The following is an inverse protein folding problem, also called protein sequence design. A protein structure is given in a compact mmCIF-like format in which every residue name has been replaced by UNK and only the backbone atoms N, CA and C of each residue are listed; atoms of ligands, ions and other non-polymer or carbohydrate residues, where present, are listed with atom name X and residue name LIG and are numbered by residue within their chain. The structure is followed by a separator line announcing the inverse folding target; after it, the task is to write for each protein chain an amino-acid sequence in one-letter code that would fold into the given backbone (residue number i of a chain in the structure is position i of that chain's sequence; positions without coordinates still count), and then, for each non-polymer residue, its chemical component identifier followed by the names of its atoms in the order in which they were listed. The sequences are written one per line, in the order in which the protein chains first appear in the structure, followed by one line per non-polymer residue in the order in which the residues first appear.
data_IF_347109938830
#
_entry.id   IF_347109938830
#
_cell.length_a   1.000
_cell.length_b   1.000
_cell.length_c   1.000
_cell.angle_alpha   90.00
_cell.angle_beta   90.00
_cell.angle_gamma   90.00
#
_symmetry.space_group_name_H-M   'P 1'
#
loop_
_entity.id
_entity.type
_entity.pdbx_description
1 polymer ?
#
# COMPACT_ATOMS: atom_id res chain seq x y z
N UNK A 1 53.64 14.09 24.95
CA UNK A 1 52.90 13.82 23.57
C UNK A 1 51.61 13.71 23.54
N UNK A 2 50.45 14.26 24.04
CA UNK A 2 48.69 14.19 24.20
C UNK A 2 48.19 13.69 22.91
N UNK A 3 48.42 12.19 22.41
CA UNK A 3 47.49 11.79 20.86
C UNK A 3 46.31 12.77 21.38
N UNK A 4 45.79 13.62 20.40
CA UNK A 4 44.81 14.91 20.00
C UNK A 4 43.94 14.36 19.63
N UNK A 5 44.37 13.93 18.43
CA UNK A 5 44.19 12.82 16.90
C UNK A 5 42.83 11.69 17.74
N UNK A 6 43.48 11.10 18.29
CA UNK A 6 42.48 9.89 18.81
C UNK A 6 41.06 9.70 19.33
N UNK A 7 41.34 10.80 19.59
CA UNK A 7 39.92 11.41 20.84
C UNK A 7 38.52 11.19 19.70
N UNK A 8 38.73 12.48 18.98
CA UNK A 8 37.66 12.44 17.96
C UNK A 8 37.65 11.78 17.14
N UNK A 9 38.73 10.63 16.39
CA UNK A 9 38.14 9.79 15.93
C UNK A 9 37.54 8.62 16.25
N UNK A 10 37.34 8.43 17.78
CA UNK A 10 37.31 7.20 18.37
C UNK A 10 35.48 7.60 18.34
N UNK A 11 35.09 9.36 18.94
CA UNK A 11 34.31 9.47 18.79
C UNK A 11 33.25 9.65 17.49
N UNK A 12 33.75 9.60 16.91
CA UNK A 12 33.26 9.32 15.00
C UNK A 12 33.19 8.05 14.85
N UNK A 13 33.58 7.06 15.11
CA UNK A 13 33.61 5.75 14.69
C UNK A 13 32.33 5.22 16.14
N UNK A 14 32.24 5.76 17.32
CA UNK A 14 31.33 5.22 17.98
C UNK A 14 29.76 6.11 17.75
N UNK A 15 30.54 7.05 17.09
CA UNK A 15 28.87 7.73 15.86
C UNK A 15 28.20 7.42 15.19
N UNK A 16 29.14 6.50 13.94
CA UNK A 16 28.69 5.91 13.39
C UNK A 16 28.39 4.29 13.56
N UNK A 17 28.73 3.79 14.62
CA UNK A 17 28.48 2.62 15.43
C UNK A 17 27.15 2.57 15.98
N UNK A 18 26.43 3.84 16.78
CA UNK A 18 25.66 4.43 16.92
C UNK A 18 24.48 4.60 16.17
N UNK A 19 24.59 4.81 14.56
CA UNK A 19 23.57 5.03 13.93
C UNK A 19 22.82 3.80 13.81
N UNK A 20 21.69 3.55 14.43
CA UNK A 20 21.18 1.73 14.24
C UNK A 20 20.48 1.85 12.95
N UNK A 21 21.10 0.78 12.09
CA UNK A 21 20.09 0.44 10.75
C UNK A 21 18.74 0.59 10.94
N UNK A 22 18.03 1.68 10.80
CA UNK A 22 16.82 1.75 10.39
C UNK A 22 15.91 0.66 9.46
N UNK A 23 15.63 -0.42 9.55
CA UNK A 23 15.05 -1.23 8.63
C UNK A 23 13.71 -0.75 8.85
N UNK A 24 13.35 0.10 7.59
CA UNK A 24 12.23 1.05 6.83
C UNK A 24 11.34 -0.26 6.87
N UNK A 25 9.69 0.00 7.03
CA UNK A 25 8.67 -0.69 6.38
C UNK A 25 8.49 -0.77 4.73
N UNK A 26 8.06 -1.62 4.11
CA UNK A 26 8.26 -2.16 2.55
C UNK A 26 7.18 -1.29 2.56
N UNK A 27 6.87 -0.15 1.66
CA UNK A 27 5.38 -0.04 1.18
C UNK A 27 5.58 0.38 -0.62
N UNK A 28 4.45 -0.12 -0.87
CA UNK A 28 4.25 0.47 -2.37
C UNK A 28 2.89 0.93 -2.40
N UNK A 29 2.87 1.66 -3.71
CA UNK A 29 1.51 2.20 -3.82
C UNK A 29 1.17 1.64 -5.17
N UNK A 30 0.06 0.96 -4.85
CA UNK A 30 -0.90 0.01 -6.25
C UNK A 30 -2.35 0.42 -6.59
N UNK A 31 -2.66 0.86 -8.04
CA UNK A 31 -3.90 1.56 -8.24
C UNK A 31 -4.71 0.44 -8.52
N UNK A 32 -6.20 0.86 -7.45
CA UNK A 32 -6.83 -0.31 -8.12
C UNK A 32 -7.41 -0.58 -9.71
N UNK A 33 -7.71 -1.62 -9.30
CA UNK A 33 -8.68 -2.35 -10.48
C UNK A 33 -7.31 -2.29 -12.08
N UNK A 34 -6.13 -2.73 -11.08
CA UNK A 34 -5.30 -3.49 -12.18
C UNK A 34 -5.60 -4.98 -12.46
N UNK A 35 -5.17 -4.86 -13.30
CA UNK A 35 -5.42 -6.23 -14.32
C UNK A 35 -4.57 -7.72 -12.87
N UNK A 36 -5.18 -8.62 -12.83
CA UNK A 36 -4.47 -10.24 -12.43
C UNK A 36 -2.88 -10.38 -12.87
N UNK A 37 -2.23 -10.24 -12.28
CA UNK A 37 -0.49 -10.79 -12.62
C UNK A 37 0.28 -9.66 -12.83
N UNK A 38 -0.15 -8.83 -12.60
CA UNK A 38 0.28 -7.00 -12.96
C UNK A 38 1.59 -6.59 -11.35
N UNK A 39 2.30 -6.24 -11.74
CA UNK A 39 3.59 -6.12 -11.00
C UNK A 39 3.11 -4.86 -10.17
N UNK A 40 3.25 -5.04 -9.17
CA UNK A 40 3.31 -4.16 -7.90
C UNK A 40 4.43 -3.39 -7.53
N UNK A 41 5.72 -4.29 -7.14
CA UNK A 41 7.02 -3.67 -6.67
C UNK A 41 7.94 -5.43 -6.41
N UNK A 42 8.86 -4.74 -6.86
CA UNK A 42 10.16 -6.00 -6.91
C UNK A 42 10.84 -6.12 -5.01
N UNK A 43 10.06 -7.04 -4.50
CA UNK A 43 9.98 -7.13 -2.89
C UNK A 43 11.75 -8.04 -2.74
N UNK A 44 12.25 -8.65 -3.33
CA UNK A 44 13.53 -9.11 -3.28
C UNK A 44 14.85 -8.21 -3.68
N UNK A 45 14.73 -7.17 -4.36
CA UNK A 45 15.49 -6.27 -4.59
C UNK A 45 15.56 -5.44 -3.14
N UNK A 46 14.42 -4.82 -3.13
CA UNK A 46 14.09 -4.34 -1.68
C UNK A 46 14.55 -4.51 -0.76
N UNK A 47 14.37 -5.53 -0.30
CA UNK A 47 14.71 -6.27 1.18
C UNK A 47 16.61 -7.10 0.79
N UNK A 48 16.76 -6.77 -0.30
CA UNK A 48 18.22 -7.12 -1.04
C UNK A 48 18.53 -9.05 -0.73
N UNK A 49 17.25 -9.60 -0.82
CA UNK A 49 17.03 -11.09 -0.90
C UNK A 49 17.37 -11.76 -2.47
N UNK A 50 17.91 -13.07 -2.31
CA UNK A 50 18.52 -13.66 -3.62
C UNK A 50 17.12 -14.83 -3.78
N UNK A 51 16.75 -14.72 -5.23
CA UNK A 51 15.80 -15.54 -5.13
C UNK A 51 15.86 -16.71 -5.05
N UNK A 52 16.79 -17.40 -4.92
CA UNK A 52 17.26 -18.86 -4.39
C UNK A 52 16.96 -18.90 -3.35
N UNK A 53 17.20 -17.62 -2.39
CA UNK A 53 16.39 -17.90 -0.69
C UNK A 53 14.98 -17.35 -0.38
N UNK A 54 14.26 -16.82 -1.36
CA UNK A 54 13.08 -16.97 -1.34
C UNK A 54 12.35 -18.71 -1.75
N UNK A 55 12.56 -18.46 -2.97
CA UNK A 55 12.17 -20.29 -3.40
C UNK A 55 12.56 -21.22 -2.15
N UNK A 56 13.88 -21.18 -1.91
CA UNK A 56 14.44 -22.11 -0.60
C UNK A 56 13.69 -22.07 0.73
N UNK A 57 13.56 -21.23 0.86
CA UNK A 57 12.75 -20.82 2.20
C UNK A 57 11.25 -20.52 2.09
N UNK A 58 10.64 -20.74 1.00
CA UNK A 58 8.89 -20.88 0.54
C UNK A 58 8.49 -19.38 0.79
N UNK A 59 9.08 -18.53 0.70
CA UNK A 59 8.21 -17.28 0.39
C UNK A 59 7.11 -16.84 0.12
N UNK A 60 6.19 -16.89 1.15
CA UNK A 60 4.87 -16.32 1.05
C UNK A 60 4.30 -15.62 1.13
N UNK A 61 3.69 -14.56 0.75
CA UNK A 61 1.84 -13.32 1.20
C UNK A 61 1.51 -14.14 2.26
N UNK A 62 1.35 -13.82 3.45
CA UNK A 62 0.08 -13.92 4.36
C UNK A 62 -0.88 -13.29 4.68
N UNK A 63 -1.91 -13.30 5.05
CA UNK A 63 -3.09 -12.56 4.85
C UNK A 63 -3.35 -11.90 6.47
N UNK A 64 -3.05 -12.70 7.39
CA UNK A 64 -3.26 -12.77 8.96
C UNK A 64 -4.23 -13.60 9.31
N UNK A 65 -5.20 -14.35 8.50
CA UNK A 65 -5.96 -15.28 8.47
C UNK A 65 -6.95 -14.47 7.62
N UNK A 66 -7.20 -13.03 7.12
CA UNK A 66 -8.11 -12.56 5.74
C UNK A 66 -8.17 -13.60 4.72
N UNK A 67 -9.58 -13.76 4.42
CA UNK A 67 -10.23 -14.65 2.98
C UNK A 67 -9.40 -14.20 1.83
N UNK A 68 -9.57 -12.87 1.54
CA UNK A 68 -9.47 -12.25 0.68
C UNK A 68 -7.57 -12.46 0.19
N UNK A 69 -7.41 -12.41 -0.28
CA UNK A 69 -5.84 -12.59 -1.63
C UNK A 69 -5.64 -11.48 -2.74
N UNK A 70 -5.65 -10.07 -2.22
CA UNK A 70 -5.02 -8.84 -3.37
C UNK A 70 -4.06 -9.14 -3.83
N UNK A 71 -2.75 -10.09 -3.52
CA UNK A 71 -1.55 -9.93 -4.00
C UNK A 71 -1.26 -11.46 -3.41
N UNK A 72 -0.21 -11.96 -4.51
CA UNK A 72 0.74 -12.99 -4.26
C UNK A 72 2.34 -12.80 -4.76
N UNK A 73 3.09 -13.32 -3.96
CA UNK A 73 5.20 -13.36 -4.87
C UNK A 73 5.05 -14.14 -5.99
N UNK A 74 5.63 -14.00 -7.10
CA UNK A 74 6.50 -14.23 -7.82
C UNK A 74 7.71 -14.30 -7.46
N UNK A 75 7.91 -15.99 -6.98
CA UNK A 75 9.49 -16.56 -6.61
C UNK A 75 10.32 -16.53 -7.46
N UNK A 76 9.86 -16.70 -9.19
CA UNK A 76 10.90 -16.37 -10.17
C UNK A 76 11.73 -15.22 -10.41
N UNK A 77 10.50 -14.00 -9.95
CA UNK A 77 11.07 -12.53 -10.16
C UNK A 77 11.52 -12.18 -8.91
N UNK A 78 11.44 -12.53 -7.62
CA UNK A 78 10.98 -11.57 -6.79
C UNK A 78 9.91 -10.53 -6.71
N UNK A 79 8.77 -10.41 -7.83
CA UNK A 79 7.70 -9.65 -7.77
C UNK A 79 6.90 -9.72 -7.13
N UNK A 80 6.44 -8.57 -6.14
CA UNK A 80 4.81 -8.53 -5.40
C UNK A 80 3.78 -8.80 -6.92
N UNK A 81 2.97 -9.26 -7.21
CA UNK A 81 1.97 -9.21 -8.39
C UNK A 81 0.51 -9.36 -7.59
N UNK A 82 -0.29 -8.51 -8.10
CA UNK A 82 -1.86 -8.62 -7.97
C UNK A 82 -2.31 -10.31 -8.21
N UNK A 83 -3.34 -10.53 -7.35
CA UNK A 83 -3.62 -11.93 -7.29
C UNK A 83 -5.37 -11.48 -7.90
N UNK A 84 -6.04 -10.70 -7.23
CA UNK A 84 -7.20 -10.65 -7.79
C UNK A 84 -7.37 -9.20 -8.03
N UNK A 85 -8.62 -8.43 -8.51
CA UNK A 85 -8.48 -7.32 -9.01
C UNK A 85 -9.29 -6.85 -7.52
N UNK A 86 -8.24 -5.39 -6.90
CA UNK A 86 -8.62 -4.45 -5.94
C UNK A 86 -9.54 -3.69 -6.57
N UNK A 87 -10.83 -3.25 -5.29
CA UNK A 87 -11.75 -2.61 -5.91
C UNK A 87 -11.74 -1.61 -4.18
N UNK A 88 -11.23 -0.24 -3.96
CA UNK A 88 -10.81 0.52 -3.40
C UNK A 88 -12.56 0.73 -2.33
N UNK A 89 -13.57 0.94 -3.21
CA UNK A 89 -14.75 1.08 -2.70
C UNK A 89 -14.76 0.04 -1.86
N UNK A 90 -15.21 -1.05 -2.17
CA UNK A 90 -15.12 -2.43 -1.58
C UNK A 90 -14.33 -2.76 -0.24
N UNK A 91 -12.91 -2.08 -0.32
CA UNK A 91 -12.30 -2.47 0.62
C UNK A 91 -11.98 -1.24 2.02
N UNK A 92 -12.17 0.24 1.52
CA UNK A 92 -12.07 1.16 2.17
C UNK A 92 -13.43 2.26 2.18
N UNK A 93 -14.09 1.96 1.45
CA UNK A 93 -14.90 3.23 0.99
C UNK A 93 -14.85 4.12 0.93
N UNK A 94 -15.15 5.42 1.49
CA UNK A 94 -15.07 6.57 1.31
C UNK A 94 -14.41 6.88 2.32
N UNK A 95 -13.00 6.97 2.50
CA UNK A 95 -12.03 6.67 3.85
C UNK A 95 -11.26 7.68 2.51
N UNK A 96 -10.52 8.47 3.28
CA UNK A 96 -9.51 9.33 2.57
C UNK A 96 -8.13 8.67 2.03
N UNK A 97 -7.51 7.34 2.67
CA UNK A 97 -6.24 6.53 2.69
C UNK A 97 -6.53 5.24 2.83
N UNK A 98 -6.54 4.53 1.80
CA UNK A 98 -6.79 3.09 1.89
C UNK A 98 -4.90 2.45 2.05
N UNK A 99 -4.95 1.79 3.35
CA UNK A 99 -3.58 0.99 3.23
C UNK A 99 -3.65 -1.15 3.61
N UNK A 100 -3.37 -1.39 3.24
CA UNK A 100 -3.66 -2.90 3.33
C UNK A 100 -2.24 -3.45 3.65
N UNK A 101 -2.48 -4.38 4.68
CA UNK A 101 -0.78 -4.35 5.55
C UNK A 101 -1.18 -5.90 4.94
N UNK A 102 -0.03 -6.50 4.75
CA UNK A 102 -0.12 -7.71 3.92
C UNK A 102 1.21 -8.33 4.60
N UNK A 103 1.73 -9.54 5.33
CA UNK A 103 2.77 -9.98 5.80
C UNK A 103 3.69 -10.96 5.24
N UNK A 104 4.91 -10.62 4.67
CA UNK A 104 5.69 -11.79 3.86
C UNK A 104 6.41 -12.46 4.81
N UNK A 105 6.38 -13.85 4.59
CA UNK A 105 6.81 -14.84 5.35
C UNK A 105 7.68 -15.84 4.71
N UNK A 106 9.26 -16.01 5.13
CA UNK A 106 10.21 -16.76 5.18
C UNK A 106 10.48 -17.64 6.04
N UNK A 107 10.44 -18.69 5.64
CA UNK A 107 10.40 -20.07 6.72
C UNK A 107 11.91 -20.65 6.55
N UNK A 108 12.49 -21.39 7.81
CA UNK A 108 13.69 -21.61 8.52
C UNK A 108 15.05 -21.00 7.95
N UNK A 109 15.06 -19.61 8.60
CA UNK A 109 14.57 -19.69 10.15
C UNK A 109 12.88 -19.00 9.88
N UNK A 110 12.16 -18.58 10.55
CA UNK A 110 10.82 -17.82 10.22
C UNK A 110 11.45 -15.76 10.58
N UNK A 111 11.39 -15.63 9.28
CA UNK A 111 10.84 -14.18 9.22
C UNK A 111 9.17 -13.96 9.00
N UNK A 112 9.28 -12.11 9.11
CA UNK A 112 8.36 -12.25 9.09
C UNK A 112 8.24 -10.15 8.64
N UNK A 113 8.15 -10.08 6.97
CA UNK A 113 8.40 -8.35 6.54
C UNK A 113 7.10 -8.01 6.77
N UNK A 114 6.49 -7.11 7.44
CA UNK A 114 5.45 -6.00 6.99
C UNK A 114 5.15 -5.07 5.60
N UNK A 115 4.40 -5.70 4.63
CA UNK A 115 4.45 -4.66 3.46
C UNK A 115 3.26 -4.09 3.46
N UNK A 116 3.13 -2.88 3.35
CA UNK A 116 2.01 -1.75 3.19
C UNK A 116 1.73 -1.98 1.62
N UNK A 117 0.65 -1.77 2.07
CA UNK A 117 0.47 -1.19 -0.04
C UNK A 117 -0.96 -0.32 0.11
N UNK A 118 0.25 0.92 -0.27
CA UNK A 118 -1.41 2.26 -0.50
C UNK A 118 -2.02 1.74 -1.89
N UNK A 119 -3.46 1.71 -1.90
CA UNK A 119 -4.47 1.63 -2.82
C UNK A 119 -4.28 2.41 -3.57
N UNK A 120 -4.14 3.10 -4.20
CA UNK A 120 -4.76 4.21 -5.35
C UNK A 120 -5.82 4.46 -5.89
N UNK A 121 -6.45 5.62 -5.50
CA UNK A 121 -7.98 5.67 -5.83
C UNK A 121 -7.62 6.25 -7.67
N UNK A 122 -8.72 5.43 -8.14
CA UNK A 122 -8.89 5.48 -9.83
C UNK A 122 -10.12 5.84 -10.06
N UNK A 123 -10.33 7.33 -10.93
CA UNK A 123 -12.03 7.67 -11.18
C UNK A 123 -12.44 6.59 -12.26
N UNK A 124 -12.84 5.54 -11.80
CA UNK A 124 -13.98 4.54 -12.25
C UNK A 124 -15.60 4.48 -11.91
N UNK A 125 -15.44 5.28 -10.98
CA UNK A 125 -16.63 5.38 -10.60
C UNK A 125 -17.13 7.03 -10.93
N UNK A 126 -18.14 7.00 -11.77
CA UNK A 126 -18.65 8.19 -12.30
C UNK A 126 -19.76 8.50 -11.45
N UNK A 127 -20.01 9.98 -10.78
CA UNK A 127 -21.82 10.59 -10.34
C UNK A 127 -22.36 10.05 -10.69
N UNK A 128 -23.70 9.47 -10.18
CA UNK A 128 -24.83 8.78 -10.06
C UNK A 128 -25.54 9.94 -9.56
N UNK A 129 -26.83 10.39 -9.81
CA UNK A 129 -28.09 10.98 -9.26
C UNK A 129 -28.87 9.47 -8.77
N UNK A 130 -29.77 9.65 -7.79
CA UNK A 130 -30.72 8.98 -6.88
C UNK A 130 -31.85 8.67 -8.12
N UNK A 131 -31.88 9.88 -8.95
CA UNK A 131 -33.42 9.65 -10.16
C UNK A 131 -32.53 9.65 -11.54
N UNK A 132 -33.39 9.11 -12.44
CA UNK A 132 -32.86 9.73 -14.01
C UNK A 132 -33.87 10.90 -13.89
N UNK A 133 -34.85 11.36 -13.70
CA UNK A 133 -35.31 12.33 -13.95
C UNK A 133 -36.14 13.11 -12.39
N UNK A 134 -35.71 14.63 -12.19
CA UNK A 134 -35.82 14.93 -11.03
C UNK A 134 -36.65 16.24 -11.89
N UNK A 135 -38.67 15.97 -11.14
CA UNK A 135 -39.30 16.69 -12.04
C UNK A 135 -39.30 17.61 -10.87
N UNK A 136 -39.09 19.29 -10.43
CA UNK A 136 -38.91 20.42 -9.86
C UNK A 136 -40.78 21.73 -10.07
N UNK A 137 -41.20 22.33 -8.81
CA UNK A 137 -42.32 22.99 -9.65
C UNK A 137 -41.90 24.27 -8.69
N UNK A 138 -41.61 25.15 -9.27
CA UNK A 138 -41.26 25.97 -8.74
C UNK A 138 -42.28 27.03 -8.56
N UNK A 139 -43.10 28.02 -7.90
CA UNK A 139 -44.29 28.79 -8.21
C UNK A 139 -43.39 30.06 -8.77
N UNK A 140 -44.06 30.71 -9.92
CA UNK A 140 -43.81 32.14 -10.44
C UNK A 140 -43.50 33.26 -9.42
N UNK A 141 -43.91 33.15 -8.59
CA UNK A 141 -44.08 34.37 -7.42
C UNK A 141 -42.53 34.19 -6.69
N UNK A 142 -41.80 33.64 -7.01
CA UNK A 142 -40.19 32.87 -5.89
C UNK A 142 -39.68 34.35 -6.73
N UNK A 143 -38.95 34.52 -5.03
CA UNK A 143 -38.23 35.45 -4.76
C UNK A 143 -37.27 35.09 -5.64
N UNK A 144 -36.16 35.94 -6.12
CA UNK A 144 -34.96 36.24 -6.89
C UNK A 144 -34.00 35.97 -5.90
N UNK A 145 -33.21 34.37 -6.14
CA UNK A 145 -31.92 34.52 -5.47
C UNK A 145 -33.04 33.15 -4.65
N UNK A 146 -33.86 32.77 -4.56
CA UNK A 146 -34.20 31.35 -3.84
C UNK A 146 -33.46 30.14 -3.97
N UNK A 147 -33.37 29.15 -3.37
CA UNK A 147 -32.74 28.09 -3.58
C UNK A 147 -33.67 26.96 -3.25
N UNK A 148 -33.84 26.03 -4.20
CA UNK A 148 -34.68 24.48 -4.14
C UNK A 148 -33.83 23.42 -3.70
N UNK A 149 -33.96 22.81 -2.78
CA UNK A 149 -33.79 21.29 -3.00
C UNK A 149 -33.83 20.60 -3.47
N UNK A 150 -33.20 19.92 -4.38
CA UNK A 150 -32.98 18.46 -4.87
C UNK A 150 -33.01 17.69 -4.10
N UNK A 151 -33.56 16.75 -3.49
CA UNK A 151 -33.55 15.79 -3.10
C UNK A 151 -32.86 14.42 -3.28
N UNK A 152 -31.56 13.96 -2.51
CA UNK A 152 -30.83 13.17 -3.13
C UNK A 152 -31.25 12.30 -2.29
#
# INVERSE_FOLDING_TARGET
MKDKGLRPILLLAVFFAALDLVHGDLSYSVPEEMKRDSVIGNVAKDLGLDLRVLSSRKARVDFGGTRKRYCDMNLRTGDLITSERIDRESLCGKKASCLVTVDLVLENPLELHRVSLHVQDINDNSPQFNEDLIKMEIRESADRGGRFSIEE
#
